data_IF_897289130316
#
_entry.id   IF_897289130316
#
_cell.length_a   1.000
_cell.length_b   1.000
_cell.length_c   1.000
_cell.angle_alpha   90.00
_cell.angle_beta   90.00
_cell.angle_gamma   90.00
#
_symmetry.space_group_name_H-M   'P 1'
#
loop_
_entity.id
_entity.type
_entity.pdbx_description
1 polymer ?
#
# COMPACT_ATOMS: atom_id res chain seq x y z
N UNK A 1 6.62 -16.16 6.43
CA UNK A 1 6.43 -15.47 8.36
C UNK A 1 6.92 -16.39 9.26
N UNK A 2 7.68 -15.85 10.23
CA UNK A 2 8.18 -16.66 11.50
C UNK A 2 7.54 -15.73 12.83
N UNK A 3 6.96 -16.60 13.76
CA UNK A 3 6.28 -16.20 14.80
C UNK A 3 7.67 -16.71 16.00
N UNK A 4 8.02 -16.24 17.12
CA UNK A 4 8.31 -16.39 18.58
C UNK A 4 7.81 -15.91 19.44
N UNK A 5 7.65 -16.76 20.48
CA UNK A 5 7.49 -16.31 22.37
C UNK A 5 6.29 -15.40 22.11
N UNK A 6 5.42 -16.20 21.11
CA UNK A 6 3.63 -15.48 21.27
C UNK A 6 2.74 -16.16 21.94
N UNK A 7 2.12 -15.99 23.08
CA UNK A 7 1.48 -16.85 24.19
C UNK A 7 2.16 -18.35 23.75
N UNK A 8 1.29 -19.22 23.46
CA UNK A 8 1.63 -20.50 23.12
C UNK A 8 2.64 -21.07 22.16
N UNK A 9 2.50 -20.33 21.52
CA UNK A 9 3.45 -20.22 20.18
C UNK A 9 5.48 -19.90 20.91
N UNK A 10 5.67 -21.40 20.62
CA UNK A 10 7.38 -21.25 20.89
C UNK A 10 8.06 -20.49 19.66
N UNK A 11 7.76 -21.59 18.77
CA UNK A 11 8.70 -20.84 17.70
C UNK A 11 7.75 -21.31 16.57
N UNK A 12 7.12 -21.08 15.67
CA UNK A 12 6.13 -21.28 14.09
C UNK A 12 6.78 -20.66 13.04
N UNK A 13 6.56 -21.43 12.06
CA UNK A 13 7.41 -20.84 10.69
C UNK A 13 6.23 -21.37 9.76
N UNK A 14 5.21 -20.24 9.02
CA UNK A 14 4.36 -20.73 7.70
C UNK A 14 4.71 -19.66 6.75
N UNK A 15 4.08 -20.32 5.81
CA UNK A 15 3.95 -19.72 4.47
C UNK A 15 2.75 -19.15 4.15
N UNK A 16 2.72 -18.06 3.73
CA UNK A 16 1.25 -17.17 3.37
C UNK A 16 1.06 -17.95 1.83
N UNK A 17 -0.28 -18.41 1.90
CA UNK A 17 -0.47 -18.74 0.72
C UNK A 17 -2.10 -18.43 0.20
N UNK A 18 -2.80 -17.93 -1.05
CA UNK A 18 -3.96 -18.09 -1.23
C UNK A 18 -5.01 -19.29 -0.83
N UNK A 19 -5.66 -18.96 -0.13
CA UNK A 19 -6.53 -20.11 0.68
C UNK A 19 -5.66 -20.92 2.15
N UNK A 20 -5.55 -20.17 2.89
CA UNK A 20 -4.61 -20.59 4.03
C UNK A 20 -6.12 -21.37 4.97
N UNK A 21 -5.87 -22.36 5.53
CA UNK A 21 -6.73 -22.96 6.78
C UNK A 21 -6.13 -23.45 7.75
N UNK A 22 -6.31 -23.17 8.98
CA UNK A 22 -5.29 -23.20 10.12
C UNK A 22 -6.57 -24.09 10.84
N UNK A 23 -6.30 -25.64 11.21
CA UNK A 23 -6.92 -26.73 12.53
C UNK A 23 -6.11 -26.88 13.21
N UNK A 24 -6.79 -27.41 14.37
CA UNK A 24 -6.04 -28.02 15.61
C UNK A 24 -6.68 -27.64 17.02
N UNK A 25 -6.39 -28.08 18.03
CA UNK A 25 -7.19 -27.78 19.64
C UNK A 25 -6.93 -26.71 19.96
N UNK A 26 -7.64 -26.07 21.11
CA UNK A 26 -7.80 -25.07 21.71
C UNK A 26 -6.87 -24.26 22.13
N UNK A 27 -6.34 -23.27 22.40
CA UNK A 27 -5.49 -22.81 23.37
C UNK A 27 -3.88 -22.74 22.72
N UNK A 28 -3.65 -23.52 21.55
CA UNK A 28 -2.11 -23.54 20.16
C UNK A 28 -2.00 -22.45 19.79
N UNK A 29 -2.32 -21.10 19.62
CA UNK A 29 -1.68 -20.17 19.13
C UNK A 29 -2.79 -19.71 17.87
N UNK A 30 -3.08 -20.67 17.31
CA UNK A 30 -4.15 -20.33 15.94
C UNK A 30 -4.40 -19.04 16.03
N UNK A 31 -5.60 -18.42 17.27
CA UNK A 31 -5.92 -16.46 16.75
C UNK A 31 -4.76 -16.70 16.89
N UNK A 32 -3.67 -16.36 17.74
CA UNK A 32 -2.62 -15.78 17.64
C UNK A 32 -1.69 -15.26 16.04
N UNK A 33 -1.73 -16.52 15.94
CA UNK A 33 -1.53 -17.00 14.34
C UNK A 33 -2.18 -15.96 13.69
N UNK A 34 -3.25 -16.34 13.50
CA UNK A 34 -4.23 -15.24 12.70
C UNK A 34 -4.57 -13.96 12.70
N UNK A 35 -4.10 -13.48 13.88
CA UNK A 35 -4.36 -11.91 14.51
C UNK A 35 -2.83 -11.27 13.70
N UNK A 36 -2.00 -11.81 13.66
CA UNK A 36 -0.47 -11.86 12.58
C UNK A 36 -0.55 -11.46 11.31
N UNK A 37 -1.46 -12.80 10.82
CA UNK A 37 -1.44 -12.69 9.16
C UNK A 37 -3.14 -11.28 8.93
N UNK A 38 -3.57 -11.43 9.84
CA UNK A 38 -4.38 -10.30 9.53
C UNK A 38 -3.80 -8.29 9.92
N UNK A 39 -2.74 -8.87 10.76
CA UNK A 39 -1.91 -7.38 10.85
C UNK A 39 -0.76 -6.95 9.79
N UNK A 40 -0.58 -8.28 9.04
CA UNK A 40 0.14 -8.33 7.71
C UNK A 40 -0.68 -7.44 6.41
N UNK A 41 -1.93 -8.09 6.32
CA UNK A 41 -2.84 -7.87 5.62
C UNK A 41 -3.13 -6.31 5.99
N UNK A 42 -3.60 -5.75 7.08
CA UNK A 42 -3.92 -4.49 7.70
C UNK A 42 -3.05 -3.95 6.86
N UNK A 43 -1.81 -4.32 7.65
CA UNK A 43 -0.53 -2.70 7.42
C UNK A 43 -0.29 -2.27 5.89
N UNK A 44 -0.31 -3.82 5.04
CA UNK A 44 0.00 -3.49 3.80
C UNK A 44 -1.22 -3.09 3.39
N UNK A 45 -3.08 -2.96 3.61
CA UNK A 45 -3.66 -2.08 3.04
C UNK A 45 -3.78 -1.07 3.53
N UNK A 46 -3.09 -0.57 4.54
CA UNK A 46 -2.76 1.25 4.74
C UNK A 46 -1.59 1.41 5.20
N UNK A 47 -0.61 0.83 3.95
CA UNK A 47 0.68 1.22 3.88
C UNK A 47 0.62 2.53 2.86
N UNK A 48 1.25 3.60 3.70
CA UNK A 48 1.92 4.58 2.86
C UNK A 48 3.20 4.76 2.22
N UNK A 49 3.38 4.53 1.35
CA UNK A 49 4.41 4.03 0.03
C UNK A 49 5.32 5.23 0.41
N UNK A 50 6.56 4.88 0.30
CA UNK A 50 7.69 6.10 0.33
C UNK A 50 8.03 5.90 -0.87
N UNK A 51 8.49 7.63 -1.02
CA UNK A 51 9.10 7.98 -2.48
C UNK A 51 9.90 7.33 -2.92
N UNK A 52 10.34 6.47 -3.86
CA UNK A 52 10.96 5.51 -4.45
C UNK A 52 11.43 6.80 -5.92
N UNK A 53 10.85 7.43 -6.59
CA UNK A 53 10.80 7.74 -7.99
C UNK A 53 12.14 8.73 -8.40
N UNK A 54 13.03 8.50 -9.01
CA UNK A 54 14.27 9.47 -9.32
C UNK A 54 13.87 10.55 -9.72
N UNK A 55 14.32 11.67 -9.50
CA UNK A 55 13.61 13.12 -9.80
C UNK A 55 13.77 13.25 -11.43
N UNK A 56 14.56 12.61 -11.99
CA UNK A 56 14.75 12.99 -13.83
C UNK A 56 13.37 12.04 -14.62
N UNK A 57 12.63 11.09 -13.59
CA UNK A 57 11.27 10.52 -14.04
C UNK A 57 10.44 11.53 -14.10
N UNK A 58 10.38 12.56 -13.28
CA UNK A 58 9.09 13.98 -13.20
C UNK A 58 9.35 14.71 -14.35
N UNK A 59 10.64 14.81 -14.62
CA UNK A 59 11.17 16.14 -15.93
C UNK A 59 9.98 15.03 -17.20
N UNK A 60 10.73 13.75 -17.07
CA UNK A 60 9.77 13.13 -17.90
C UNK A 60 8.57 13.13 -18.18
N UNK A 61 8.05 13.18 -16.96
CA UNK A 61 6.39 13.13 -17.14
C UNK A 61 5.70 14.33 -17.11
N UNK A 62 6.18 15.30 -16.93
CA UNK A 62 5.81 16.63 -17.07
C UNK A 62 6.36 16.83 -18.72
N UNK A 63 7.19 16.59 -19.42
CA UNK A 63 7.33 16.30 -21.05
C UNK A 63 6.35 15.94 -21.50
N UNK A 64 6.46 14.61 -21.38
CA UNK A 64 5.39 13.43 -21.73
C UNK A 64 3.94 13.04 -21.46
N UNK A 65 3.82 13.72 -20.14
CA UNK A 65 2.57 13.40 -20.05
C UNK A 65 2.13 11.87 -19.40
N UNK A 66 3.68 11.03 -19.07
CA UNK A 66 3.24 9.69 -18.88
C UNK A 66 4.94 9.48 -18.94
N UNK A 67 4.90 8.43 -17.59
CA UNK A 67 5.85 7.76 -16.64
C UNK A 67 5.89 6.25 -16.94
N UNK A 68 6.71 5.99 -17.49
CA UNK A 68 7.15 4.63 -17.75
C UNK A 68 8.26 3.77 -16.27
N UNK A 69 7.68 2.84 -15.31
CA UNK A 69 8.49 2.94 -14.50
C UNK A 69 8.17 0.71 -14.41
N UNK A 70 9.66 0.77 -13.82
CA UNK A 70 9.78 -1.43 -14.00
C UNK A 70 8.93 -1.62 -13.47
N UNK A 71 7.95 -2.66 -13.75
CA UNK A 71 7.69 -3.36 -12.17
C UNK A 71 8.17 -3.73 -10.81
N UNK A 72 9.42 -4.45 -11.78
CA UNK A 72 10.11 -5.53 -11.25
C UNK A 72 10.98 -4.27 -9.87
N UNK A 73 11.46 -3.14 -10.37
CA UNK A 73 12.17 -2.86 -9.78
C UNK A 73 11.13 -1.71 -8.74
N UNK A 74 10.21 -1.56 -8.76
CA UNK A 74 9.09 -0.94 -7.94
C UNK A 74 8.78 -1.86 -7.19
N UNK A 75 8.65 -3.20 -7.65
CA UNK A 75 8.29 -4.24 -6.34
C UNK A 75 9.19 -3.96 -5.67
N UNK A 76 10.38 -4.64 -5.78
CA UNK A 76 11.56 -4.75 -4.92
C UNK A 76 11.53 -3.88 -3.98
N UNK A 77 11.75 -2.52 -4.50
CA UNK A 77 11.93 -1.67 -3.32
C UNK A 77 10.24 -1.70 -2.59
N UNK A 78 9.39 -1.84 -2.87
CA UNK A 78 7.33 -1.72 -1.75
C UNK A 78 8.28 -2.98 -1.19
N UNK A 79 8.65 -4.36 -1.13
CA UNK A 79 8.84 -5.63 -0.78
C UNK A 79 9.62 -5.15 0.59
N UNK A 80 11.11 -4.83 0.24
CA UNK A 80 11.80 -4.72 1.17
C UNK A 80 11.88 -3.14 2.02
N UNK A 81 10.76 -2.20 1.82
CA UNK A 81 10.41 -1.34 2.61
C UNK A 81 8.87 -1.73 3.50
N UNK A 82 8.41 -2.94 3.14
CA UNK A 82 7.49 -3.28 4.02
C UNK A 82 7.79 -4.33 4.83
N UNK A 83 8.75 -5.01 4.35
CA UNK A 83 9.37 -5.98 5.11
C UNK A 83 10.31 -5.46 6.32
N UNK A 84 11.44 -4.87 5.77
CA UNK A 84 11.85 -3.67 6.87
C UNK A 84 10.85 -3.24 7.94
N UNK A 85 10.02 -2.34 7.53
CA UNK A 85 9.11 -1.45 8.28
C UNK A 85 8.01 -2.44 9.14
N UNK A 86 7.53 -3.66 8.64
CA UNK A 86 6.88 -4.50 9.58
C UNK A 86 7.48 -5.46 10.53
N UNK A 87 8.69 -6.05 10.14
CA UNK A 87 9.32 -6.44 10.92
C UNK A 87 10.07 -5.63 12.23
N UNK A 88 9.77 -4.02 12.10
CA UNK A 88 10.50 -3.75 13.53
C UNK A 88 9.78 -3.78 14.82
N UNK A 89 8.68 -4.38 14.47
CA UNK A 89 7.82 -4.95 15.98
C UNK A 89 7.97 -4.05 17.07
N UNK A 90 7.63 -2.27 16.74
CA UNK A 90 7.76 -1.81 18.16
C UNK A 90 6.47 -2.31 19.27
N UNK A 91 6.83 -1.82 20.58
CA UNK A 91 5.66 -2.24 21.00
C UNK A 91 4.15 -1.51 20.53
N UNK A 92 4.17 -0.43 20.40
CA UNK A 92 3.31 0.08 19.57
C UNK A 92 2.26 -0.64 18.57
N UNK A 93 3.00 -1.86 17.89
CA UNK A 93 2.18 -2.68 17.01
C UNK A 93 1.86 -3.93 17.46
N UNK A 94 2.80 -4.08 19.07
CA UNK A 94 1.90 -5.53 19.89
C UNK A 94 0.79 -4.98 20.33
N UNK A 95 0.70 -3.52 20.59
CA UNK A 95 -0.19 -2.95 21.63
C UNK A 95 -1.43 -2.69 20.73
N UNK A 96 -1.35 -2.62 19.58
CA UNK A 96 -2.23 -2.26 18.41
C UNK A 96 -3.18 -3.90 18.14
N UNK A 97 -2.57 -5.03 18.07
CA UNK A 97 -2.97 -6.49 17.39
C UNK A 97 -3.53 -6.91 19.10
N UNK A 98 -2.57 -6.98 20.11
CA UNK A 98 -3.25 -7.62 20.96
C UNK A 98 -3.93 -6.62 22.43
N UNK A 99 -5.26 -7.04 22.80
CA UNK A 99 -5.82 -6.57 24.01
C UNK A 99 -5.47 -7.18 25.41
N UNK A 100 -5.14 -7.85 25.75
CA UNK A 100 -3.86 -8.71 26.46
C UNK A 100 -2.27 -8.33 25.76
N UNK A 101 -2.23 -7.62 27.24
CA UNK A 101 -0.55 -7.44 27.16
C UNK A 101 0.17 -8.47 27.72
N UNK A 102 -0.01 -9.17 28.24
CA UNK A 102 0.46 -10.67 28.57
C UNK A 102 1.32 -11.67 27.62
N UNK A 103 0.15 -11.55 26.42
CA UNK A 103 0.48 -12.25 25.18
C UNK A 103 1.62 -12.32 24.65
N UNK A 104 2.37 -11.09 24.57
CA UNK A 104 3.81 -10.99 23.92
C UNK A 104 4.44 -10.38 25.44
N UNK A 105 5.81 -10.24 25.05
CA UNK A 105 7.32 -10.52 26.14
C UNK A 105 7.87 -9.55 25.44
N UNK A 106 7.94 -7.92 25.82
CA UNK A 106 9.04 -6.89 25.03
C UNK A 106 10.01 -7.29 24.61
N UNK A 107 10.81 -7.12 23.63
CA UNK A 107 12.18 -7.87 23.08
C UNK A 107 12.49 -9.22 23.27
N UNK A 108 11.53 -10.09 23.60
CA UNK A 108 11.49 -11.57 23.18
C UNK A 108 10.76 -11.50 22.38
N UNK A 109 9.67 -11.56 22.16
CA UNK A 109 8.13 -11.52 20.90
C UNK A 109 9.21 -11.41 19.69
N UNK A 110 8.95 -12.28 18.47
CA UNK A 110 9.32 -11.56 17.17
C UNK A 110 8.34 -11.93 15.90
N UNK A 111 8.08 -11.08 15.40
CA UNK A 111 7.54 -11.94 14.07
C UNK A 111 8.10 -11.25 13.14
N UNK A 112 8.22 -12.56 12.21
CA UNK A 112 9.30 -11.74 11.19
C UNK A 112 8.48 -12.66 9.80
N UNK A 113 8.53 -11.21 8.63
CA UNK A 113 7.58 -11.59 7.41
C UNK A 113 8.72 -11.40 6.75
N UNK A 114 9.08 -12.79 6.06
CA UNK A 114 9.89 -12.76 4.60
C UNK A 114 10.31 -11.76 3.73
N UNK A 115 10.66 -11.77 2.49
CA UNK A 115 10.12 -10.64 1.53
C UNK A 115 9.63 -10.94 0.41
N UNK A 116 9.76 -13.04 0.58
CA UNK A 116 8.92 -13.55 -0.46
C UNK A 116 7.91 -14.17 0.14
N UNK A 117 7.31 -13.81 1.41
CA UNK A 117 5.71 -13.62 1.78
C UNK A 117 5.13 -12.47 1.46
N UNK A 118 5.55 -11.60 1.16
CA UNK A 118 5.36 -10.42 0.81
C UNK A 118 5.14 -10.40 -0.97
N UNK A 119 6.08 -10.42 -1.48
CA UNK A 119 6.11 -10.79 -2.78
C UNK A 119 4.79 -11.76 -3.27
N UNK A 120 4.66 -12.99 -2.52
CA UNK A 120 3.33 -13.72 -2.77
C UNK A 120 2.08 -12.78 -2.96
N UNK A 121 2.09 -11.57 -2.13
CA UNK A 121 0.98 -11.18 -2.19
C UNK A 121 0.70 -9.93 -3.61
N UNK A 122 1.92 -9.34 -4.27
CA UNK A 122 1.41 -9.39 -5.35
C UNK A 122 0.86 -9.13 -5.99
N UNK A 123 -0.14 -8.48 -6.91
CA UNK A 123 -1.52 -8.90 -8.06
C UNK A 123 -0.57 -9.30 -9.31
N UNK A 124 -0.79 -10.37 -9.48
CA UNK A 124 -0.05 -10.02 -11.15
C UNK A 124 -1.08 -10.22 -12.08
N UNK A 125 -2.34 -10.01 -11.82
CA UNK A 125 -3.27 -9.39 -12.75
C UNK A 125 -3.10 -8.20 -14.04
N UNK A 126 -3.47 -8.50 -15.23
CA UNK A 126 -3.25 -7.54 -16.67
C UNK A 126 -4.00 -6.81 -16.82
N UNK A 127 -4.00 -5.48 -16.94
CA UNK A 127 -4.88 -4.91 -17.76
C UNK A 127 -6.03 -4.30 -16.43
N UNK A 128 -5.44 -4.13 -14.99
CA UNK A 128 -5.92 -3.53 -14.28
C UNK A 128 -5.67 -2.24 -14.31
N UNK A 129 -6.27 -0.98 -13.99
CA UNK A 129 -6.46 -0.05 -14.26
C UNK A 129 -6.44 0.78 -13.04
N UNK A 130 -5.54 1.47 -12.34
CA UNK A 130 -6.30 2.40 -11.21
C UNK A 130 -6.07 3.95 -11.55
N UNK A 131 -6.87 4.81 -11.24
CA UNK A 131 -7.22 6.03 -11.62
C UNK A 131 -7.53 6.77 -9.90
N UNK A 132 -6.84 8.02 -9.82
CA UNK A 132 -7.00 9.08 -8.77
C UNK A 132 -7.19 10.36 -9.22
N UNK A 133 -8.02 11.19 -8.77
CA UNK A 133 -8.42 12.76 -8.84
C UNK A 133 -7.91 13.19 -7.25
N UNK A 134 -6.95 14.40 -7.73
CA UNK A 134 -6.30 15.50 -7.00
C UNK A 134 -6.96 16.50 -7.19
N UNK A 135 -7.05 17.18 -6.35
CA UNK A 135 -7.35 18.74 -6.34
C UNK A 135 -6.10 19.39 -6.04
N UNK A 136 -5.45 20.15 -6.80
CA UNK A 136 -3.81 21.14 -6.56
C UNK A 136 -4.16 22.25 -5.86
N UNK A 137 -3.61 23.06 -5.45
CA UNK A 137 -4.09 24.16 -4.04
C UNK A 137 -4.22 25.38 -4.68
N UNK A 138 -4.15 25.36 -6.46
CA UNK A 138 -4.34 26.32 -7.22
C UNK A 138 -5.69 26.27 -7.73
N UNK A 139 -6.19 25.18 -7.66
CA UNK A 139 -7.62 25.21 -8.05
C UNK A 139 -7.97 23.72 -9.05
N UNK A 140 -6.23 23.44 -9.68
CA UNK A 140 -6.45 22.61 -10.87
C UNK A 140 -6.75 21.20 -10.67
N UNK A 141 -7.65 20.43 -11.20
CA UNK A 141 -7.96 19.34 -11.10
C UNK A 141 -7.02 18.25 -12.20
N UNK A 142 -6.85 17.24 -11.35
CA UNK A 142 -5.89 16.75 -11.97
C UNK A 142 -6.15 14.90 -11.89
N UNK A 143 -6.16 14.27 -12.87
CA UNK A 143 -6.41 12.89 -12.78
C UNK A 143 -5.20 12.09 -13.40
N UNK A 144 -4.43 11.46 -12.29
CA UNK A 144 -3.55 10.35 -12.50
C UNK A 144 -4.42 8.74 -13.17
N UNK A 145 -3.95 7.94 -14.18
CA UNK A 145 -4.08 7.03 -15.12
C UNK A 145 -2.77 5.82 -14.75
N UNK A 146 -2.83 4.99 -13.43
CA UNK A 146 -1.57 3.82 -13.64
C UNK A 146 -2.55 2.56 -14.13
N UNK A 147 -1.56 1.74 -15.00
CA UNK A 147 -2.05 0.15 -15.69
C UNK A 147 -0.45 -0.44 -15.34
N UNK A 148 -0.74 -1.33 -15.54
CA UNK A 148 -0.01 -2.66 -16.00
C UNK A 148 0.53 -2.57 -17.62
N UNK A 149 1.40 -2.34 -18.14
CA UNK A 149 1.96 -2.38 -19.68
C UNK A 149 3.13 -3.31 -19.60
N UNK A 150 2.91 -4.71 -19.93
CA UNK A 150 3.76 -5.62 -19.94
C UNK A 150 4.22 -5.67 -18.56
N UNK A 151 6.07 -5.39 -18.41
CA UNK A 151 6.39 -5.00 -17.23
C UNK A 151 6.76 -4.04 -17.10
N UNK A 152 5.93 -3.37 -17.54
CA UNK A 152 6.08 -1.51 -16.92
C UNK A 152 4.93 -1.65 -15.91
N UNK A 153 4.60 -0.25 -15.51
CA UNK A 153 3.90 0.45 -14.44
C UNK A 153 3.94 1.68 -15.49
N UNK A 154 2.91 1.99 -15.97
CA UNK A 154 2.38 3.11 -16.82
C UNK A 154 1.83 3.72 -16.33
N UNK A 155 2.10 4.91 -15.63
CA UNK A 155 1.46 6.13 -14.82
C UNK A 155 1.18 7.42 -16.24
N UNK A 156 0.01 7.83 -16.59
CA UNK A 156 -0.17 8.94 -16.95
C UNK A 156 -0.76 9.92 -16.46
N UNK A 157 -0.49 11.14 -16.49
CA UNK A 157 -1.31 12.42 -15.57
C UNK A 157 -2.49 13.22 -16.88
N UNK A 158 -3.86 13.79 -16.93
CA UNK A 158 -4.64 14.09 -17.54
C UNK A 158 -4.65 15.34 -16.82
N UNK A 159 -5.10 16.53 -17.41
CA UNK A 159 -5.45 17.60 -16.81
C UNK A 159 -7.54 17.29 -17.13
N UNK A 160 -8.24 17.62 -16.02
CA UNK A 160 -9.70 17.73 -16.37
C UNK A 160 -10.22 19.25 -16.81
N UNK A 161 -10.69 19.01 -17.87
CA UNK A 161 -10.57 20.69 -18.60
C UNK A 161 -12.00 21.63 -17.90
N UNK A 162 -12.44 21.01 -17.00
CA UNK A 162 -13.83 21.67 -16.43
C UNK A 162 -13.63 22.73 -14.75
N UNK A 163 -11.58 22.51 -14.90
CA UNK A 163 -11.13 23.91 -14.52
C UNK A 163 -11.07 25.12 -15.36
N UNK A 164 -11.30 25.14 -16.30
CA UNK A 164 -11.66 26.14 -16.96
C UNK A 164 -12.57 27.08 -17.16
N UNK A 165 -12.90 28.14 -16.47
CA UNK A 165 -14.40 29.03 -16.44
C UNK A 165 -14.59 29.39 -18.01
N UNK A 166 -15.59 29.55 -18.24
CA UNK A 166 -15.88 29.49 -20.09
C UNK A 166 -15.86 30.82 -20.31
N UNK A 167 -14.90 32.02 -19.81
CA UNK A 167 -15.36 32.95 -20.16
C UNK A 167 -14.03 33.46 -20.99
N UNK A 168 -13.06 33.15 -20.80
CA UNK A 168 -11.39 32.92 -21.08
C UNK A 168 -11.49 32.22 -22.78
N UNK A 169 -11.34 32.90 -23.79
CA UNK A 169 -11.02 32.59 -25.05
C UNK A 169 -9.68 32.10 -25.05
N UNK A 170 -9.80 31.32 -26.16
CA UNK A 170 -8.70 30.66 -27.17
C UNK A 170 -6.93 30.92 -26.74
N UNK A 171 -6.75 30.63 -25.37
CA UNK A 171 -5.73 30.73 -25.49
C UNK A 171 -4.98 30.12 -25.11
N UNK A 172 -4.09 30.08 -26.31
CA UNK A 172 -2.67 29.28 -26.93
C UNK A 172 -1.94 27.85 -26.00
N UNK A 173 -2.08 26.71 -26.37
CA UNK A 173 -1.61 25.77 -25.46
C UNK A 173 -0.11 25.83 -25.13
N UNK A 174 0.43 26.46 -25.47
CA UNK A 174 2.08 26.93 -24.69
C UNK A 174 1.67 27.48 -23.78
N UNK A 175 0.73 28.65 -23.29
CA UNK A 175 0.74 28.88 -22.41
C UNK A 175 -0.15 28.05 -20.89
N UNK A 176 -0.88 27.17 -20.80
CA UNK A 176 -1.27 25.90 -20.30
C UNK A 176 -0.24 25.05 -20.32
N UNK A 177 1.00 25.05 -21.06
CA UNK A 177 1.82 23.50 -20.47
C UNK A 177 2.63 24.35 -19.88
N UNK A 178 2.83 26.18 -19.67
CA UNK A 178 3.78 26.88 -18.61
C UNK A 178 3.42 26.66 -17.42
N UNK A 179 1.75 26.94 -17.47
CA UNK A 179 1.11 26.80 -16.27
C UNK A 179 1.23 25.62 -15.31
N UNK A 180 1.31 24.33 -16.22
CA UNK A 180 0.99 23.07 -16.21
C UNK A 180 2.51 22.72 -15.06
N UNK A 181 3.74 23.10 -15.91
CA UNK A 181 4.79 22.81 -15.34
C UNK A 181 5.09 23.53 -13.82
N UNK A 182 4.51 24.62 -13.98
CA UNK A 182 4.89 25.82 -12.45
C UNK A 182 3.71 24.86 -11.46
N UNK A 183 3.02 24.42 -11.52
CA UNK A 183 1.59 23.97 -10.96
C UNK A 183 2.41 22.88 -9.93
N UNK A 184 2.76 22.49 -11.15
CA UNK A 184 3.47 20.75 -10.49
C UNK A 184 5.03 20.72 -10.12
N UNK A 185 5.58 21.74 -10.48
CA UNK A 185 7.26 22.11 -9.56
C UNK A 185 6.77 22.46 -8.38
N UNK A 186 5.59 23.61 -8.34
CA UNK A 186 5.18 23.98 -6.74
C UNK A 186 4.97 22.79 -5.95
N UNK A 187 4.38 21.51 -6.21
CA UNK A 187 3.64 20.66 -5.48
C UNK A 187 4.27 19.20 -5.83
N UNK A 188 5.40 19.23 -6.25
CA UNK A 188 6.18 18.00 -6.72
C UNK A 188 6.60 16.72 -5.52
N UNK A 189 6.72 17.34 -4.49
CA UNK A 189 6.93 16.30 -3.49
C UNK A 189 5.52 15.76 -3.52
N UNK A 190 3.81 16.27 -3.31
CA UNK A 190 2.76 15.65 -2.91
C UNK A 190 2.61 15.15 -4.86
N UNK A 191 2.81 15.49 -5.77
CA UNK A 191 2.83 14.30 -6.48
C UNK A 191 3.87 12.83 -7.02
N UNK A 192 4.55 13.06 -6.18
CA UNK A 192 5.66 12.13 -6.10
C UNK A 192 4.82 10.78 -5.40
N UNK A 193 4.12 11.02 -4.49
CA UNK A 193 3.48 10.49 -3.05
C UNK A 193 2.40 9.59 -3.68
N UNK A 194 1.64 10.73 -4.75
CA UNK A 194 0.50 10.52 -4.93
C UNK A 194 0.61 9.19 -6.25
N UNK A 195 1.67 9.22 -7.02
CA UNK A 195 2.18 8.37 -8.38
C UNK A 195 2.73 6.95 -7.51
N UNK A 196 3.21 7.62 -6.07
CA UNK A 196 4.01 5.89 -5.40
C UNK A 196 2.92 5.32 -5.40
N UNK A 197 2.14 5.58 -4.63
CA UNK A 197 0.56 5.33 -3.68
C UNK A 197 -0.05 4.71 -4.70
N UNK A 198 -0.53 5.15 -6.11
CA UNK A 198 -1.04 4.60 -7.14
C UNK A 198 -0.05 3.47 -7.81
N UNK A 199 0.92 3.56 -7.65
CA UNK A 199 1.94 2.41 -8.02
C UNK A 199 1.72 0.99 -7.15
N UNK A 200 1.50 1.72 -5.71
CA UNK A 200 1.46 0.50 -4.70
C UNK A 200 -0.07 -0.14 -4.89
N UNK A 201 -1.10 0.75 -5.16
CA UNK A 201 -2.22 -0.02 -5.45
C UNK A 201 -2.39 -0.81 -6.62
N UNK A 202 -1.52 -0.47 -7.34
CA UNK A 202 -2.25 -1.12 -8.47
C UNK A 202 -1.06 -3.18 -8.17
N UNK A 203 0.04 -2.68 -7.29
CA UNK A 203 0.76 -4.22 -7.09
C UNK A 203 -0.19 -4.57 -5.80
N UNK A 204 -0.60 -4.02 -5.08
CA UNK A 204 -0.98 -4.62 -3.62
C UNK A 204 -2.40 -4.42 -3.19
N UNK A 205 -3.12 -3.71 -3.71
CA UNK A 205 -4.93 -3.56 -3.22
C UNK A 205 -5.36 -4.49 -3.77
N UNK A 206 -6.10 -5.30 -2.79
CA UNK A 206 -6.91 -6.09 -3.61
C UNK A 206 -8.49 -5.72 -2.68
N UNK A 207 -9.18 -5.41 -3.77
CA UNK A 207 -10.73 -5.26 -3.19
C UNK A 207 -11.40 -5.84 -2.29
N UNK A 208 -10.84 -7.10 -2.63
CA UNK A 208 -12.43 -8.60 -1.42
C UNK A 208 -11.12 -9.45 -0.95
N UNK A 209 -10.59 -8.51 0.08
CA UNK A 209 -9.70 -9.58 1.36
C UNK A 209 -10.93 -10.37 2.18
N UNK A 210 -11.23 -11.45 1.92
CA UNK A 210 -12.10 -11.65 3.67
C UNK A 210 -11.39 -12.76 4.41
N UNK A 211 -11.99 -11.79 5.56
CA UNK A 211 -11.02 -12.84 6.88
C UNK A 211 -12.44 -13.12 7.79
N UNK A 212 -12.07 -14.37 7.61
CA UNK A 212 -12.76 -15.43 8.86
C UNK A 212 -12.11 -15.74 10.53
N UNK A 213 -12.64 -15.10 11.13
CA UNK A 213 -11.72 -15.20 12.31
C UNK A 213 -12.06 -16.50 13.01
N UNK A 214 -10.80 -17.03 13.11
CA UNK A 214 -11.01 -18.59 14.11
C UNK A 214 -11.48 -18.16 15.73
N UNK A 215 -11.63 -17.22 15.98
CA UNK A 215 -12.39 -17.35 17.59
C UNK A 215 -14.04 -17.67 17.85
N UNK A 216 -14.62 -17.80 18.08
CA UNK A 216 -16.10 -18.13 18.34
C UNK A 216 -17.11 -16.51 18.44
N UNK A 217 -16.47 -15.84 18.30
CA UNK A 217 -17.05 -14.57 18.15
C UNK A 217 -16.27 -13.34 17.64
N UNK A 218 -14.79 -13.69 17.26
CA UNK A 218 -14.37 -12.60 16.18
C UNK A 218 -14.64 -11.18 16.57
N UNK A 219 -14.77 -10.31 17.25
CA UNK A 219 -15.05 -9.18 17.47
C UNK A 219 -13.64 -8.57 18.11
N UNK A 220 -12.94 -9.06 18.71
CA UNK A 220 -11.74 -8.51 19.39
C UNK A 220 -10.75 -8.40 18.47
N UNK A 221 -10.79 -8.90 17.16
CA UNK A 221 -9.98 -8.80 16.08
C UNK A 221 -10.37 -7.77 15.22
N UNK A 222 -11.69 -7.20 15.07
CA UNK A 222 -12.27 -6.31 14.35
C UNK A 222 -12.28 -4.52 15.21
N UNK A 223 -12.45 -5.39 16.69
CA UNK A 223 -12.72 -3.73 17.81
C UNK A 223 -12.34 -2.68 17.60
N UNK A 224 -11.28 -2.11 16.64
CA UNK A 224 -10.94 -0.81 16.53
C UNK A 224 -11.84 -0.64 14.88
N UNK A 225 -11.90 -1.51 14.21
CA UNK A 225 -12.16 -1.08 12.97
C UNK A 225 -13.44 -1.07 12.74
N UNK A 226 -13.87 -1.48 13.47
CA UNK A 226 -15.76 -1.27 13.84
C UNK A 226 -15.78 0.40 14.28
N UNK A 227 -15.15 1.00 15.19
CA UNK A 227 -15.25 1.72 16.23
C UNK A 227 -14.62 2.72 15.06
N UNK A 228 -13.77 2.99 14.21
CA UNK A 228 -12.85 3.78 13.35
C UNK A 228 -13.37 4.17 11.99
N UNK A 229 -15.23 3.89 12.23
CA UNK A 229 -16.02 3.94 10.97
C UNK A 229 -16.84 5.05 11.51
#
# INVERSE_FOLDING_TARGET
MIIKNLGPIDNLKIQIRPYTIFFGDNGTGKTFTEYIIYSLFKYIRDYKAKVFIPENEIDLLLQRKEILLDSNEVSDYLVKDISRSFNSNPKEFYDEIFADKTVYIEGKTKIIVEEEDIRNLIIHENNTIWSFRSKMPDGTKIKFISRRKGENLATKIVIEEESINETDAIEDKSKQLSSLNEVINRNREKLLEVLMDLNYRLLFYRKNTNFLPAERIGINMFRKDLIDR
#
